data_IF_630830946426
#
_entry.id   IF_630830946426
#
_cell.length_a   1.000
_cell.length_b   1.000
_cell.length_c   1.000
_cell.angle_alpha   90.00
_cell.angle_beta   90.00
_cell.angle_gamma   90.00
#
_symmetry.space_group_name_H-M   'P 1'
#
loop_
_entity.id
_entity.type
_entity.pdbx_description
1 polymer ?
#
# COMPACT_ATOMS: atom_id res chain seq x y z
N UNK A 1 -8.06 9.07 7.70
CA UNK A 1 -7.90 9.48 6.55
C UNK A 1 -6.44 9.33 6.32
N UNK A 2 -6.22 8.72 4.78
CA UNK A 2 -5.64 7.99 4.16
C UNK A 2 -4.46 9.00 3.09
N UNK A 3 -3.37 9.04 3.39
CA UNK A 3 -2.73 10.07 2.53
C UNK A 3 -1.66 8.93 1.52
N UNK A 4 -1.73 9.04 0.10
CA UNK A 4 -0.75 8.56 -0.54
C UNK A 4 -0.27 9.35 -1.53
N UNK A 5 1.24 9.46 -0.85
CA UNK A 5 1.97 9.83 -1.68
C UNK A 5 3.12 9.15 -2.99
N UNK A 6 3.10 8.95 -4.57
CA UNK A 6 4.20 8.85 -5.10
C UNK A 6 5.55 9.31 -5.16
N UNK A 7 6.45 8.26 -4.85
CA UNK A 7 8.01 8.54 -4.71
C UNK A 7 8.83 7.83 -6.12
N UNK A 8 9.41 8.42 -7.15
CA UNK A 8 10.28 8.52 -7.65
C UNK A 8 11.93 8.32 -7.70
N UNK A 9 12.39 7.16 -7.34
CA UNK A 9 13.72 7.38 -7.18
C UNK A 9 14.21 6.22 -7.72
N UNK A 10 15.30 6.66 -8.91
CA UNK A 10 16.11 5.60 -9.60
C UNK A 10 15.80 4.60 -10.43
N UNK A 11 14.32 5.06 -10.93
CA UNK A 11 13.69 4.10 -12.04
C UNK A 11 12.71 3.68 -11.69
N UNK A 12 12.55 3.80 -10.02
CA UNK A 12 11.86 2.64 -9.65
C UNK A 12 10.50 3.59 -8.82
N UNK A 13 9.17 3.58 -8.60
CA UNK A 13 8.08 4.02 -7.81
C UNK A 13 7.56 3.53 -6.54
N UNK A 14 7.48 4.44 -5.21
CA UNK A 14 7.03 3.71 -4.12
C UNK A 14 6.15 4.56 -3.69
N UNK A 15 5.17 4.09 -3.55
CA UNK A 15 3.45 4.62 -2.82
C UNK A 15 3.88 4.31 -1.22
N UNK A 16 3.86 5.59 -0.22
CA UNK A 16 4.43 5.90 0.89
C UNK A 16 2.96 5.97 1.07
N UNK A 17 2.17 5.44 1.68
CA UNK A 17 0.85 5.65 2.96
C UNK A 17 0.78 5.96 4.46
N UNK A 18 0.01 7.05 4.46
CA UNK A 18 0.13 7.87 5.90
C UNK A 18 -1.30 7.85 5.85
N UNK A 19 -1.33 7.19 7.44
CA UNK A 19 -3.12 7.45 8.25
C UNK A 19 -3.22 6.24 8.01
N UNK A 20 -4.78 6.27 8.15
CA UNK A 20 -5.54 4.86 8.55
C UNK A 20 -6.28 4.35 7.65
N UNK A 21 -6.01 2.86 6.83
CA UNK A 21 -6.44 2.55 5.57
C UNK A 21 -7.72 1.54 6.11
N UNK A 22 -8.23 2.42 5.87
CA UNK A 22 -10.30 2.20 6.82
C UNK A 22 -10.75 2.69 5.41
N UNK A 23 -12.38 1.99 5.21
CA UNK A 23 -13.91 2.23 4.58
C UNK A 23 -13.16 2.85 3.06
N UNK A 24 -14.01 4.09 2.53
CA UNK A 24 -13.47 4.40 1.78
C UNK A 24 -12.17 4.37 0.93
N UNK A 25 -11.37 4.75 2.22
CA UNK A 25 -9.86 5.05 1.74
C UNK A 25 -9.07 3.25 1.13
N UNK A 26 -9.42 1.93 1.39
CA UNK A 26 -9.32 1.25 1.05
C UNK A 26 -9.59 1.00 -0.53
N UNK A 27 -10.76 1.32 -1.70
CA UNK A 27 -11.21 2.14 -2.34
C UNK A 27 -10.37 2.60 -3.45
N UNK A 28 -9.97 3.35 -2.76
CA UNK A 28 -9.25 4.82 -3.11
C UNK A 28 -7.82 4.13 -3.65
N UNK A 29 -7.07 3.42 -2.46
CA UNK A 29 -5.82 2.94 -2.95
C UNK A 29 -5.71 1.96 -4.25
N UNK A 30 -7.02 0.83 -3.65
CA UNK A 30 -6.97 -0.29 -5.03
C UNK A 30 -7.05 0.87 -6.47
N UNK A 31 -8.17 1.38 -6.47
CA UNK A 31 -8.03 2.88 -7.58
C UNK A 31 -6.46 2.82 -8.31
N UNK A 32 -5.47 3.61 -7.33
CA UNK A 32 -4.25 4.33 -7.31
C UNK A 32 -3.43 3.06 -7.90
N UNK A 33 -3.59 1.89 -7.22
CA UNK A 33 -2.59 0.70 -7.99
C UNK A 33 -3.41 0.29 -9.05
N UNK A 34 -4.79 0.33 -9.22
CA UNK A 34 -5.71 -0.07 -11.09
C UNK A 34 -4.55 0.89 -12.06
N UNK A 35 -4.89 2.21 -11.62
CA UNK A 35 -4.54 3.26 -12.38
C UNK A 35 -2.55 2.80 -12.71
N UNK A 36 -2.02 2.51 -11.84
CA UNK A 36 -0.54 2.54 -12.04
C UNK A 36 -0.17 1.03 -12.67
N UNK A 37 -0.95 0.34 -12.91
CA UNK A 37 -0.71 -1.26 -13.52
C UNK A 37 -0.82 -0.36 -14.80
N UNK A 38 -1.73 0.60 -15.66
CA UNK A 38 -1.69 0.94 -16.81
C UNK A 38 -0.58 2.08 -17.35
N UNK A 39 0.47 2.47 -16.83
CA UNK A 39 1.46 3.07 -16.67
C UNK A 39 3.06 1.78 -17.16
N UNK A 40 3.63 3.20 -17.92
CA UNK A 40 4.97 2.28 -18.29
C UNK A 40 5.46 2.06 -17.16
N UNK A 41 5.63 2.64 -16.18
CA UNK A 41 6.46 2.56 -14.93
C UNK A 41 5.53 2.05 -13.83
N UNK A 42 5.79 1.13 -13.29
CA UNK A 42 4.53 0.33 -12.40
C UNK A 42 5.34 0.73 -10.58
N UNK A 43 3.98 1.03 -10.09
CA UNK A 43 4.61 0.99 -8.53
C UNK A 43 5.45 -0.93 -8.51
N UNK A 44 6.47 -0.70 -6.91
CA UNK A 44 6.78 -1.69 -7.13
C UNK A 44 6.70 -1.94 -5.62
N UNK A 45 6.58 -1.01 -4.72
CA UNK A 45 6.89 -1.12 -3.37
C UNK A 45 5.81 0.02 -2.63
N UNK A 46 5.46 -0.21 -2.03
CA UNK A 46 4.35 0.17 -0.78
C UNK A 46 4.86 0.90 0.48
N UNK A 47 5.38 1.37 0.61
CA UNK A 47 5.84 1.84 2.47
C UNK A 47 4.42 2.02 3.05
N UNK A 48 4.77 1.22 4.30
CA UNK A 48 3.71 0.95 5.58
C UNK A 48 4.17 1.91 6.48
N UNK A 49 5.29 2.75 6.69
CA UNK A 49 5.96 3.16 8.03
C UNK A 49 4.91 4.15 8.80
N UNK A 50 3.82 4.76 7.75
CA UNK A 50 3.54 6.24 8.46
C UNK A 50 1.70 5.32 8.87
N UNK A 51 1.43 4.25 8.30
CA UNK A 51 0.12 3.82 8.30
C UNK A 51 0.46 3.02 9.75
N UNK A 52 -0.91 3.48 10.77
CA UNK A 52 -1.41 3.57 11.90
C UNK A 52 -2.10 2.40 12.25
N UNK A 53 -3.39 2.20 11.61
CA UNK A 53 -4.54 0.87 11.25
C UNK A 53 -4.48 0.48 9.84
N UNK A 54 -5.21 -0.36 9.81
CA UNK A 54 -6.08 -1.21 8.86
C UNK A 54 -6.97 -1.86 9.07
N UNK A 55 -8.50 -1.44 8.31
CA UNK A 55 -9.22 -2.66 8.98
C UNK A 55 -9.27 -3.88 7.98
N UNK A 56 -10.23 -4.70 7.97
CA UNK A 56 -10.17 -6.21 7.82
C UNK A 56 -10.12 -5.74 6.13
N UNK A 57 -10.74 -4.87 5.65
CA UNK A 57 -10.77 -4.79 4.19
C UNK A 57 -9.40 -4.37 3.78
N UNK A 58 -8.99 -3.07 4.26
CA UNK A 58 -7.42 -2.71 4.61
C UNK A 58 -6.41 -3.92 4.52
N UNK A 59 -6.73 -4.75 5.65
CA UNK A 59 -5.45 -6.28 5.30
C UNK A 59 -5.57 -6.90 4.45
N UNK A 60 -7.09 -6.74 3.75
CA UNK A 60 -7.35 -8.02 2.35
C UNK A 60 -6.87 -7.23 1.13
N UNK A 61 -6.49 -6.01 1.06
CA UNK A 61 -6.46 -5.56 -0.28
C UNK A 61 -4.88 -5.31 0.38
N UNK A 62 -3.67 -5.34 1.44
CA UNK A 62 -2.32 -5.32 1.11
C UNK A 62 -1.86 -6.73 0.79
N UNK A 63 -2.72 -8.00 1.19
CA UNK A 63 -2.14 -9.47 1.18
C UNK A 63 -2.59 -9.35 -0.33
N UNK A 64 -3.41 -8.55 -1.24
CA UNK A 64 -3.70 -9.15 -2.77
C UNK A 64 -2.50 -8.39 -3.44
N UNK A 65 -2.30 -7.01 -2.72
CA UNK A 65 -0.84 -5.99 -3.72
C UNK A 65 0.15 -7.08 -3.25
N UNK A 66 0.37 -7.33 -2.36
CA UNK A 66 1.72 -8.71 -2.00
C UNK A 66 1.57 -9.85 -2.67
N UNK A 67 0.26 -10.36 -2.83
CA UNK A 67 0.30 -11.36 -4.30
C UNK A 67 0.37 -11.03 -5.42
N UNK A 68 0.19 -9.66 -5.77
CA UNK A 68 0.34 -9.21 -6.98
C UNK A 68 1.60 -8.87 -7.78
N UNK A 69 2.49 -9.10 -6.16
CA UNK A 69 4.46 -8.80 -6.21
C UNK A 69 4.57 -7.49 -6.13
N UNK A 70 3.40 -6.40 -5.27
CA UNK A 70 4.47 -5.25 -4.90
C UNK A 70 5.16 -6.09 -3.42
N UNK A 71 5.82 -4.97 -3.24
CA UNK A 71 7.57 -5.26 -2.02
C UNK A 71 6.32 -4.51 -0.84
N UNK A 72 6.14 -4.99 0.56
CA UNK A 72 5.25 -4.24 1.19
C UNK A 72 6.60 -3.45 2.51
N UNK A 73 6.97 -2.56 2.65
CA UNK A 73 7.96 -1.65 3.37
C UNK A 73 7.52 -1.14 4.69
N UNK A 74 8.53 -1.48 5.91
CA UNK A 74 8.60 -0.50 7.17
C UNK A 74 7.17 -1.09 7.66
N UNK A 75 6.67 -2.31 7.39
CA UNK A 75 5.29 -2.58 8.22
C UNK A 75 5.27 -2.21 9.69
N UNK A 76 4.53 -1.63 10.44
CA UNK A 76 4.48 -1.76 11.35
C UNK A 76 4.04 -3.30 12.30
N UNK A 77 5.16 -3.72 13.69
CA UNK A 77 4.70 -5.02 13.83
C UNK A 77 3.29 -5.24 14.03
N UNK A 78 2.60 -4.51 14.48
CA UNK A 78 1.16 -4.68 14.69
C UNK A 78 0.60 -5.32 13.97
N UNK A 79 0.72 -4.73 13.09
CA UNK A 79 0.11 -4.20 11.04
C UNK A 79 1.04 -5.84 10.60
N UNK A 80 1.99 -5.96 10.48
CA UNK A 80 3.41 -7.20 10.29
C UNK A 80 2.37 -8.88 11.00
N UNK A 81 1.95 -8.55 11.79
CA UNK A 81 1.31 -9.48 12.57
C UNK A 81 0.10 -10.10 12.11
N UNK A 82 -0.79 -9.33 12.10
CA UNK A 82 -2.04 -9.28 11.47
C UNK A 82 -1.98 -9.63 10.11
N UNK A 83 -1.15 -9.00 9.63
CA UNK A 83 -0.82 -9.72 8.03
C UNK A 83 -0.14 -11.11 7.62
N UNK A 84 0.49 -11.67 9.04
CA UNK A 84 0.86 -13.01 9.02
C UNK A 84 2.08 -12.99 7.99
N UNK A 85 2.71 -11.79 8.44
CA UNK A 85 4.34 -12.04 7.09
C UNK A 85 4.95 -12.91 7.70
#
# INVERSE_FOLDING_TARGET
MLRVTRIEESGKIVLRLEGKLVGPWVTELADVCSEAKNSLIQPQTIDLNEVTFADVDGLSLLRRLRNCGYRLQNCQPLLKEELKF
#
